data_IF_997449161039
#
_entry.id   IF_997449161039
#
_cell.length_a   1.000
_cell.length_b   1.000
_cell.length_c   1.000
_cell.angle_alpha   90.00
_cell.angle_beta   90.00
_cell.angle_gamma   90.00
#
_symmetry.space_group_name_H-M   'P 1'
#
loop_
_entity.id
_entity.type
_entity.pdbx_description
1 polymer ?
#
# COMPACT_ATOMS: atom_id res chain seq x y z
N UNK A 1 16.46 13.25 -0.75
CA UNK A 1 15.80 13.63 -2.17
C UNK A 1 15.74 14.75 -2.59
N UNK A 2 15.98 15.05 -3.62
CA UNK A 2 15.73 16.54 -4.62
C UNK A 2 14.30 16.22 -4.97
N UNK A 3 13.90 17.74 -4.89
CA UNK A 3 12.35 18.37 -5.22
C UNK A 3 12.35 17.64 -6.68
N UNK A 4 13.14 17.82 -7.58
CA UNK A 4 13.43 17.45 -9.09
C UNK A 4 12.88 15.86 -9.36
N UNK A 5 13.47 14.82 -8.30
CA UNK A 5 13.31 13.36 -8.66
C UNK A 5 11.77 13.29 -8.01
N UNK A 6 11.00 14.08 -6.80
CA UNK A 6 9.24 13.83 -6.41
C UNK A 6 8.74 14.13 -7.62
N UNK A 7 9.25 15.62 -8.47
CA UNK A 7 7.97 15.85 -9.14
C UNK A 7 8.07 14.89 -10.64
N UNK A 8 9.31 14.82 -10.52
CA UNK A 8 9.42 13.45 -12.16
C UNK A 8 8.27 12.57 -11.50
N UNK A 9 8.84 11.53 -10.41
CA UNK A 9 8.23 10.59 -10.32
C UNK A 9 6.38 10.72 -10.19
N UNK A 10 5.81 12.11 -9.40
CA UNK A 10 4.61 12.56 -9.81
C UNK A 10 4.07 12.66 -11.00
N UNK A 11 5.13 13.21 -11.62
CA UNK A 11 4.63 13.04 -13.13
C UNK A 11 3.94 12.07 -14.62
N UNK A 12 5.53 10.78 -13.96
CA UNK A 12 5.31 9.53 -14.14
C UNK A 12 3.75 8.79 -13.58
N UNK A 13 3.41 8.89 -12.52
CA UNK A 13 2.32 8.29 -12.07
C UNK A 13 1.11 8.37 -12.39
N UNK A 14 0.78 10.30 -12.80
CA UNK A 14 0.08 10.55 -13.61
C UNK A 14 -0.23 10.15 -14.84
N UNK A 15 0.64 10.33 -15.82
CA UNK A 15 0.81 9.47 -17.18
C UNK A 15 0.29 8.31 -17.18
N UNK A 16 0.68 7.57 -16.43
CA UNK A 16 0.64 5.98 -16.38
C UNK A 16 -0.95 5.74 -15.51
N UNK A 17 -1.56 6.64 -15.04
CA UNK A 17 -2.93 6.73 -14.66
C UNK A 17 -4.17 7.47 -15.77
N UNK A 18 -3.21 8.31 -16.79
CA UNK A 18 -4.02 8.84 -17.98
C UNK A 18 -3.70 7.88 -19.30
N UNK A 19 -3.07 7.11 -19.31
CA UNK A 19 -2.54 6.17 -20.32
C UNK A 19 -3.77 4.69 -19.85
N UNK A 20 -3.93 4.42 -18.56
CA UNK A 20 -4.37 3.55 -18.11
C UNK A 20 -6.01 3.60 -18.59
N UNK A 21 -6.28 4.99 -18.05
CA UNK A 21 -7.74 5.23 -18.32
C UNK A 21 -8.16 5.48 -19.94
N UNK A 22 -7.23 5.87 -20.93
CA UNK A 22 -7.40 5.87 -22.41
C UNK A 22 -7.65 5.00 -22.62
N UNK A 23 -6.90 3.59 -22.49
CA UNK A 23 -6.56 2.58 -22.90
C UNK A 23 -7.91 1.82 -22.59
N UNK A 24 -8.75 1.97 -21.34
CA UNK A 24 -9.99 1.21 -20.91
C UNK A 24 -10.59 1.48 -21.86
N UNK A 25 -10.74 2.87 -22.56
CA UNK A 25 -11.97 3.55 -23.08
C UNK A 25 -11.64 2.66 -24.83
N UNK A 26 -10.76 2.37 -25.01
CA UNK A 26 -10.04 1.69 -26.36
C UNK A 26 -10.98 0.46 -25.95
N UNK A 27 -10.50 -0.17 -25.08
CA UNK A 27 -10.47 -1.92 -24.98
C UNK A 27 -12.01 -1.87 -25.22
N UNK A 28 -12.65 -1.14 -24.03
CA UNK A 28 -14.32 -0.98 -23.97
C UNK A 28 -15.17 -0.94 -25.68
N UNK A 29 -14.51 0.39 -26.11
CA UNK A 29 -15.36 0.61 -27.93
C UNK A 29 -14.99 -0.68 -28.42
N UNK A 30 -13.66 -1.43 -28.58
CA UNK A 30 -12.88 -2.36 -29.68
C UNK A 30 -14.39 -3.10 -29.38
N UNK A 31 -14.46 -3.83 -27.85
CA UNK A 31 -15.17 -4.56 -27.14
C UNK A 31 -16.28 -4.55 -28.18
N UNK A 32 -16.88 -3.35 -27.59
CA UNK A 32 -18.51 -2.83 -28.41
C UNK A 32 -18.49 -2.89 -30.13
N UNK A 33 -17.32 -2.81 -30.47
CA UNK A 33 -17.39 -3.07 -32.16
C UNK A 33 -17.62 -4.54 -32.69
N UNK A 34 -16.76 -5.23 -32.00
CA UNK A 34 -15.94 -6.55 -31.97
C UNK A 34 -17.47 -7.43 -31.65
N UNK A 35 -18.53 -7.54 -30.47
CA UNK A 35 -19.12 -8.15 -29.65
C UNK A 35 -20.60 -8.26 -31.07
N UNK A 36 -20.87 -7.33 -31.96
CA UNK A 36 -22.05 -7.81 -33.12
C UNK A 36 -21.83 -9.02 -33.82
N UNK A 37 -20.37 -9.05 -34.26
CA UNK A 37 -20.29 -9.91 -35.09
C UNK A 37 -19.49 -11.30 -34.70
N UNK A 38 -18.83 -11.56 -33.07
CA UNK A 38 -18.79 -12.51 -32.40
C UNK A 38 -19.71 -13.20 -31.46
N UNK A 39 -20.73 -12.33 -30.97
CA UNK A 39 -22.02 -12.72 -30.54
C UNK A 39 -22.93 -14.01 -31.47
N UNK A 40 -23.66 -13.76 -32.36
CA UNK A 40 -24.04 -14.54 -33.44
C UNK A 40 -23.46 -15.96 -32.76
N UNK A 41 -21.93 -15.78 -33.14
CA UNK A 41 -21.56 -17.49 -33.64
C UNK A 41 -20.93 -18.02 -31.95
N UNK A 42 -20.98 -17.38 -30.51
CA UNK A 42 -20.86 -17.21 -29.36
C UNK A 42 -22.09 -18.38 -28.46
N UNK A 43 -23.38 -17.56 -29.58
CA UNK A 43 -24.85 -18.20 -29.01
C UNK A 43 -24.79 -18.70 -29.94
N UNK A 44 -24.59 -19.81 -30.87
CA UNK A 44 -24.47 -20.35 -31.61
C UNK A 44 -23.80 -22.17 -31.06
N UNK A 45 -22.92 -21.57 -29.94
CA UNK A 45 -22.17 -22.71 -29.73
C UNK A 45 -22.40 -22.79 -28.17
N UNK A 46 -22.83 -21.91 -27.59
CA UNK A 46 -22.92 -21.75 -26.18
C UNK A 46 -24.00 -21.57 -25.22
N UNK A 47 -24.56 -22.22 -24.74
CA UNK A 47 -26.09 -21.95 -24.06
C UNK A 47 -26.18 -20.78 -22.90
N UNK A 48 -26.75 -20.31 -23.02
CA UNK A 48 -27.70 -18.81 -22.25
C UNK A 48 -27.16 -19.04 -20.28
N UNK A 49 -27.16 -20.54 -20.37
CA UNK A 49 -26.88 -20.88 -19.18
C UNK A 49 -25.39 -20.86 -18.71
N UNK A 50 -24.61 -21.43 -19.38
CA UNK A 50 -23.00 -21.00 -19.27
C UNK A 50 -22.92 -19.57 -20.04
N UNK A 51 -22.95 -18.53 -20.84
CA UNK A 51 -22.99 -17.45 -20.48
C UNK A 51 -23.48 -16.67 -19.08
N UNK A 52 -24.28 -16.78 -18.36
CA UNK A 52 -24.78 -15.93 -17.19
C UNK A 52 -24.04 -16.78 -16.34
N UNK A 53 -23.64 -17.99 -16.36
CA UNK A 53 -22.27 -18.73 -14.91
C UNK A 53 -20.88 -17.85 -15.28
N UNK A 54 -20.79 -17.48 -16.90
CA UNK A 54 -19.25 -16.82 -17.08
C UNK A 54 -19.34 -15.04 -16.44
N UNK A 55 -20.41 -14.88 -16.61
CA UNK A 55 -20.67 -13.36 -15.47
C UNK A 55 -20.98 -13.21 -14.73
N UNK A 56 -21.73 -14.36 -13.40
CA UNK A 56 -21.80 -14.18 -12.50
C UNK A 56 -20.15 -14.60 -12.09
N UNK A 57 -19.30 -15.42 -12.62
CA UNK A 57 -18.56 -15.81 -12.17
C UNK A 57 -17.17 -14.60 -12.01
N UNK A 58 -17.25 -13.70 -13.43
CA UNK A 58 -16.15 -12.96 -13.66
C UNK A 58 -16.94 -12.06 -12.66
N UNK A 59 -17.65 -11.58 -12.43
CA UNK A 59 -18.49 -10.78 -11.15
C UNK A 59 -17.69 -10.77 -9.71
N UNK A 60 -17.86 -11.96 -9.20
CA UNK A 60 -17.69 -12.42 -8.08
C UNK A 60 -16.27 -12.28 -7.93
N UNK A 61 -15.39 -12.88 -8.92
CA UNK A 61 -14.09 -12.77 -9.25
C UNK A 61 -13.70 -11.32 -8.93
N UNK A 62 -13.81 -10.46 -9.41
CA UNK A 62 -13.93 -8.76 -9.88
C UNK A 62 -14.02 -8.44 -8.45
N UNK A 63 -14.89 -8.65 -7.62
CA UNK A 63 -15.48 -8.26 -6.30
C UNK A 63 -14.25 -8.87 -5.02
N UNK A 64 -14.09 -10.06 -5.09
CA UNK A 64 -12.76 -10.02 -4.53
C UNK A 64 -11.45 -10.10 -4.66
N UNK A 65 -11.36 -9.58 -5.90
CA UNK A 65 -10.19 -8.87 -6.50
C UNK A 65 -9.83 -7.53 -5.93
N UNK A 66 -11.20 -6.85 -6.30
CA UNK A 66 -11.63 -5.29 -5.14
C UNK A 66 -11.14 -5.06 -3.55
N UNK A 67 -11.76 -6.21 -3.53
CA UNK A 67 -11.78 -6.26 -1.80
C UNK A 67 -10.60 -7.16 -1.28
N UNK A 68 -9.89 -7.71 -1.95
CA UNK A 68 -7.89 -7.98 -1.52
C UNK A 68 -7.55 -6.69 -2.41
N UNK A 69 -7.39 -5.85 -2.98
CA UNK A 69 -6.80 -4.79 -3.27
C UNK A 69 -7.35 -3.76 -2.25
N UNK A 70 -8.48 -3.80 -1.26
CA UNK A 70 -8.97 -2.66 -0.39
C UNK A 70 -8.07 -2.84 0.51
N UNK A 71 -8.37 -4.37 1.23
CA UNK A 71 -7.88 -4.95 2.39
C UNK A 71 -6.09 -4.57 2.32
N UNK A 72 -5.28 -5.05 1.06
CA UNK A 72 -3.65 -4.94 0.90
C UNK A 72 -3.77 -3.04 0.64
N UNK A 73 -4.67 -2.45 0.66
CA UNK A 73 -3.86 -1.01 0.36
C UNK A 73 -4.00 -0.19 1.39
N UNK A 74 -4.64 -0.55 2.86
CA UNK A 74 -4.88 0.10 4.07
C UNK A 74 -3.25 0.26 4.12
N UNK A 75 -2.90 1.30 4.83
CA UNK A 75 -1.84 1.67 4.61
C UNK A 75 -1.21 1.12 6.40
N UNK A 76 -0.24 0.75 6.46
CA UNK A 76 0.07 0.08 8.09
C UNK A 76 -0.13 2.07 9.17
N UNK A 77 -1.13 1.33 9.84
CA UNK A 77 -1.78 2.28 10.66
C UNK A 77 -0.39 2.50 11.36
N UNK A 78 0.22 3.38 11.84
CA UNK A 78 1.31 3.95 12.43
C UNK A 78 1.34 4.64 13.53
N UNK A 79 1.00 4.38 15.07
CA UNK A 79 0.88 5.02 16.74
C UNK A 79 2.44 5.34 16.81
N UNK A 80 2.29 6.94 17.26
CA UNK A 80 3.28 7.21 17.32
C UNK A 80 3.44 7.65 19.10
N UNK A 81 4.49 6.95 20.23
CA UNK A 81 4.64 6.78 21.12
C UNK A 81 6.46 6.59 21.72
N UNK A 82 6.61 7.63 22.02
CA UNK A 82 8.04 8.16 22.63
C UNK A 82 8.40 8.10 21.50
N UNK A 83 8.12 9.10 20.81
CA UNK A 83 8.92 9.80 19.39
C UNK A 83 9.05 8.51 18.49
N UNK A 84 8.84 7.39 18.87
CA UNK A 84 8.72 6.53 17.76
C UNK A 84 7.60 5.84 16.92
N UNK A 85 7.76 5.77 15.73
CA UNK A 85 6.19 5.30 15.35
C UNK A 85 5.97 3.54 15.57
N UNK A 86 5.40 2.87 15.55
CA UNK A 86 4.53 1.44 16.43
C UNK A 86 3.69 1.36 15.29
N UNK A 87 3.83 -0.05 14.09
CA UNK A 87 2.87 -0.66 13.74
C UNK A 87 1.71 -1.55 14.37
N UNK A 88 1.11 -1.93 13.76
CA UNK A 88 -0.31 -2.99 14.59
C UNK A 88 0.43 -4.07 15.33
N UNK A 89 1.81 -4.59 15.00
CA UNK A 89 2.60 -5.47 15.19
C UNK A 89 3.42 -5.19 16.52
N UNK A 90 3.48 -4.13 16.76
CA UNK A 90 4.26 -3.24 18.00
C UNK A 90 6.07 -3.66 17.33
N UNK A 91 6.19 -3.61 16.17
CA UNK A 91 7.81 -3.23 15.40
C UNK A 91 7.71 -1.37 15.47
N UNK A 92 8.66 -0.77 15.75
CA UNK A 92 9.71 0.40 15.46
C UNK A 92 9.89 0.74 14.42
N UNK A 93 9.33 2.06 13.97
CA UNK A 93 9.85 2.81 12.62
C UNK A 93 10.23 3.99 13.04
N UNK A 94 11.00 4.15 12.01
CA UNK A 94 12.10 5.62 12.25
C UNK A 94 10.30 6.50 11.76
N UNK A 95 10.69 7.74 12.59
CA UNK A 95 9.94 8.97 13.13
C UNK A 95 10.05 9.90 11.57
N UNK A 96 11.31 9.93 10.88
CA UNK A 96 11.68 10.55 9.80
C UNK A 96 11.30 9.48 8.59
N UNK A 97 11.62 8.47 8.07
CA UNK A 97 11.47 7.92 7.18
C UNK A 97 10.57 7.05 7.21
N UNK A 98 9.90 6.70 8.49
CA UNK A 98 8.52 5.10 8.59
C UNK A 98 8.74 3.99 8.03
N UNK A 99 10.60 3.74 8.23
CA UNK A 99 10.76 2.52 7.40
C UNK A 99 10.93 1.61 8.92
N UNK A 100 10.75 0.05 8.94
CA UNK A 100 11.79 -0.53 9.89
C UNK A 100 12.49 0.22 10.40
N UNK A 101 12.92 -0.26 12.30
CA UNK A 101 14.49 0.38 12.19
C UNK A 101 14.80 -0.84 13.30
N UNK A 102 15.81 -1.09 13.52
CA UNK A 102 16.78 -2.76 13.92
C UNK A 102 17.10 -2.12 15.24
N UNK A 103 17.28 -2.96 15.83
CA UNK A 103 18.09 -3.19 17.60
C UNK A 103 18.24 -1.60 18.40
N UNK A 104 17.11 -1.39 19.12
CA UNK A 104 17.28 -0.88 20.51
C UNK A 104 18.92 -1.11 21.25
N UNK A 105 19.72 0.05 21.42
CA UNK A 105 21.04 -0.29 21.78
C UNK A 105 21.65 1.42 23.00
N UNK A 106 22.00 1.30 23.42
CA UNK A 106 23.25 2.86 24.25
C UNK A 106 23.89 2.74 23.12
N UNK A 107 23.83 4.29 22.78
CA UNK A 107 24.95 4.68 22.06
C UNK A 107 25.09 5.88 22.89
N UNK A 108 26.26 6.84 21.54
CA UNK A 108 26.55 7.85 22.81
C UNK A 108 25.96 9.27 22.91
N UNK A 109 24.88 9.55 22.03
CA UNK A 109 23.49 10.49 21.94
C UNK A 109 22.42 9.34 23.32
N UNK A 110 22.49 8.48 24.11
CA UNK A 110 21.65 7.73 24.64
C UNK A 110 21.10 6.41 23.84
N UNK A 111 19.97 5.90 25.10
CA UNK A 111 19.58 4.54 24.68
C UNK A 111 17.92 5.38 23.52
N UNK A 112 18.12 4.43 22.26
CA UNK A 112 17.12 4.08 21.45
C UNK A 112 17.53 3.74 20.24
N UNK A 113 16.61 3.74 19.04
CA UNK A 113 16.89 3.13 17.84
C UNK A 113 17.40 3.85 16.73
N UNK A 114 18.69 3.10 16.56
CA UNK A 114 19.15 3.52 14.76
C UNK A 114 18.15 3.30 14.17
N UNK A 115 18.11 4.17 13.21
CA UNK A 115 17.62 4.48 11.23
C UNK A 115 18.86 3.93 10.30
N UNK A 116 19.63 3.52 9.61
CA UNK A 116 20.10 3.06 9.13
C UNK A 116 20.12 4.39 7.40
N UNK A 117 19.04 4.14 7.23
CA UNK A 117 19.02 4.96 6.15
C UNK A 117 18.68 6.72 6.51
N UNK A 118 18.55 6.85 7.44
CA UNK A 118 18.52 8.42 8.02
C UNK A 118 19.81 8.64 8.55
N UNK A 119 20.50 7.49 8.95
CA UNK A 119 21.96 7.82 9.87
C UNK A 119 21.94 8.56 11.00
N UNK A 120 20.75 8.37 11.81
CA UNK A 120 20.23 9.41 13.16
C UNK A 120 19.85 7.85 13.97
N UNK A 121 19.95 8.77 15.28
CA UNK A 121 19.66 7.53 16.20
C UNK A 121 18.57 8.70 17.12
N UNK A 122 17.01 7.98 17.07
CA UNK A 122 15.83 8.23 17.63
C UNK A 122 15.94 7.91 19.38
N UNK A 123 16.34 8.47 20.32
CA UNK A 123 15.88 8.21 21.78
C UNK A 123 14.17 8.02 22.10
N UNK A 124 14.35 6.90 22.74
CA UNK A 124 12.99 6.16 23.25
C UNK A 124 12.74 7.08 24.49
N UNK A 125 12.76 8.13 24.72
CA UNK A 125 11.88 9.42 26.32
C UNK A 125 10.66 9.44 26.00
N UNK A 126 10.29 9.79 27.29
CA UNK A 126 8.76 10.53 27.61
C UNK A 126 8.99 11.80 27.75
N UNK A 127 7.99 12.87 27.84
CA UNK A 127 7.72 13.58 27.68
C UNK A 127 8.85 14.31 28.76
N UNK A 128 9.17 14.30 29.93
CA UNK A 128 9.65 14.58 30.90
C UNK A 128 11.62 14.55 30.60
N UNK A 129 12.34 13.70 29.06
CA UNK A 129 13.02 13.57 28.53
C UNK A 129 14.07 12.54 29.35
N UNK A 130 12.96 11.85 30.17
CA UNK A 130 13.54 10.13 31.13
C UNK A 130 13.60 8.97 30.00
N UNK A 131 14.83 8.48 29.80
CA UNK A 131 14.95 7.40 29.10
C UNK A 131 13.45 6.20 29.74
N UNK A 132 12.95 5.64 28.09
CA UNK A 132 11.87 4.21 28.36
C UNK A 132 12.52 3.29 27.85
N UNK A 133 12.11 2.18 28.15
CA UNK A 133 12.39 0.54 27.67
C UNK A 133 11.53 0.07 26.89
N UNK A 134 12.09 -0.24 25.31
CA UNK A 134 11.31 -0.86 24.76
C UNK A 134 10.27 -1.89 25.05
N UNK A 135 10.19 -2.88 26.02
CA UNK A 135 9.18 -3.24 26.67
C UNK A 135 7.98 -2.58 27.27
N UNK A 136 8.37 -1.50 28.05
CA UNK A 136 7.68 -0.40 28.44
C UNK A 136 6.76 0.39 27.19
N UNK A 137 7.69 0.48 26.54
CA UNK A 137 7.25 1.71 25.15
C UNK A 137 5.79 0.41 25.14
N UNK A 138 5.75 -0.81 24.58
CA UNK A 138 5.21 -1.50 23.82
C UNK A 138 3.73 -2.16 24.85
N UNK A 139 3.85 -2.09 26.17
CA UNK A 139 3.19 -2.18 27.18
C UNK A 139 1.71 -1.02 26.81
N UNK A 140 2.19 0.08 26.43
CA UNK A 140 1.66 1.29 26.71
C UNK A 140 0.86 1.38 25.39
N UNK A 141 0.61 1.09 24.55
CA UNK A 141 0.42 1.19 22.93
C UNK A 141 -0.83 0.70 22.41
#
# INVERSE_FOLDING_TARGET
>A
MTFLATIKGKLADRAAEGIAASLTVLLVWAAYQVAPAVLPAIEAVTSKKVLLALLVTSLVLNFVFVLVAFFSSKKAEFRIKYGIYWDREKNPHCPACKIPIGGYAEYSAGKGYYCKPCNKIFRLTDVAGKDIDPMQAVSEL
#
